data_IF_592107075217
#
_entry.id   IF_592107075217
#
_cell.length_a   1.000
_cell.length_b   1.000
_cell.length_c   1.000
_cell.angle_alpha   90.00
_cell.angle_beta   90.00
_cell.angle_gamma   90.00
#
_symmetry.space_group_name_H-M   'P 1'
#
loop_
_entity.id
_entity.type
_entity.pdbx_description
1 polymer ?
#
# COMPACT_ATOMS: atom_id res chain seq x y z
N UNK A 1 -9.32 -5.70 15.38
CA UNK A 1 -8.47 -4.79 14.45
C UNK A 1 -8.41 -3.70 15.02
N UNK A 2 -7.36 -2.77 15.26
CA UNK A 2 -7.26 -1.54 16.05
C UNK A 2 -8.15 -0.36 15.70
N UNK A 3 -8.91 -0.61 13.97
CA UNK A 3 -9.96 0.29 13.99
C UNK A 3 -11.11 -0.29 13.76
N UNK A 4 -11.57 -1.06 14.46
CA UNK A 4 -13.24 -1.59 14.56
C UNK A 4 -13.84 -0.90 15.37
N UNK A 5 -13.72 0.29 16.05
CA UNK A 5 -14.09 1.73 16.21
C UNK A 5 -14.46 2.66 15.45
N UNK A 6 -13.82 2.78 14.37
CA UNK A 6 -13.89 4.16 13.76
C UNK A 6 -15.35 4.61 12.71
N UNK A 7 -15.96 3.35 12.90
CA UNK A 7 -17.21 3.24 11.69
C UNK A 7 -18.43 3.38 12.71
N UNK A 8 -17.81 3.27 13.95
CA UNK A 8 -19.39 3.39 14.72
C UNK A 8 -19.69 4.87 14.83
N UNK A 9 -21.26 4.85 14.81
CA UNK A 9 -21.64 6.17 15.28
C UNK A 9 -22.19 6.73 16.59
N UNK A 10 -21.37 5.70 17.59
CA UNK A 10 -21.05 6.19 18.46
C UNK A 10 -20.55 7.31 18.88
N UNK A 11 -19.45 7.20 17.83
CA UNK A 11 -18.21 8.66 18.14
C UNK A 11 -18.54 9.87 16.84
N UNK A 12 -19.85 11.06 17.41
CA UNK A 12 -19.88 11.80 16.67
C UNK A 12 -18.92 12.88 16.62
N UNK A 13 -18.10 12.79 15.77
CA UNK A 13 -16.96 13.49 15.39
C UNK A 13 -15.75 13.74 15.39
N UNK A 14 -14.63 13.73 14.43
CA UNK A 14 -13.59 13.73 14.46
C UNK A 14 -12.98 15.79 14.53
N UNK A 15 -12.01 15.36 15.53
CA UNK A 15 -11.49 16.88 15.33
C UNK A 15 -10.72 17.38 13.84
N UNK A 16 -10.87 18.40 13.59
CA UNK A 16 -10.66 19.38 12.04
C UNK A 16 -9.46 18.31 12.01
N UNK A 17 -8.43 18.38 12.60
CA UNK A 17 -7.12 17.64 12.59
C UNK A 17 -7.02 15.91 12.30
N UNK A 18 -8.09 15.45 13.15
CA UNK A 18 -8.42 14.09 12.60
C UNK A 18 -8.96 13.81 10.91
N UNK A 19 -10.11 14.51 11.04
CA UNK A 19 -10.83 14.78 10.12
C UNK A 19 -9.72 14.87 8.52
N UNK A 20 -8.52 16.42 8.83
CA UNK A 20 -7.79 16.20 7.75
C UNK A 20 -6.84 14.85 7.28
N UNK A 21 -6.36 14.31 8.38
CA UNK A 21 -6.24 12.82 8.32
C UNK A 21 -6.65 11.49 7.70
N UNK A 22 -8.16 12.14 7.79
CA UNK A 22 -9.25 10.96 7.28
C UNK A 22 -9.53 10.16 8.64
N UNK A 23 -9.25 10.03 9.59
CA UNK A 23 -9.07 9.38 10.39
C UNK A 23 -8.17 9.71 11.87
N UNK A 24 -7.89 9.23 13.52
CA UNK A 24 -6.52 9.41 13.99
C UNK A 24 -5.67 8.76 13.74
N UNK A 25 -4.25 9.26 13.65
CA UNK A 25 -3.17 8.65 12.96
C UNK A 25 -3.20 7.90 14.55
N UNK A 26 -2.71 6.66 14.20
CA UNK A 26 -1.75 5.61 15.41
C UNK A 26 -0.69 4.81 15.17
N UNK A 27 0.31 5.45 16.02
CA UNK A 27 1.78 5.01 16.12
C UNK A 27 1.97 3.95 16.45
N UNK A 28 2.78 2.90 16.07
CA UNK A 28 3.53 1.68 16.86
C UNK A 28 4.87 2.45 17.57
N UNK A 29 5.10 1.98 18.86
CA UNK A 29 6.05 2.53 19.54
C UNK A 29 6.38 1.20 20.29
N UNK A 30 7.67 0.47 19.75
CA UNK A 30 8.42 -0.41 20.54
C UNK A 30 9.86 -0.71 20.37
N UNK A 31 10.73 -1.42 21.65
CA UNK A 31 11.99 -1.38 21.21
C UNK A 31 11.75 -2.46 20.33
N UNK A 32 11.41 -3.41 20.06
CA UNK A 32 11.38 -4.66 19.46
C UNK A 32 10.42 -4.43 18.09
N UNK A 33 10.27 -3.48 17.23
CA UNK A 33 9.72 -3.10 16.22
C UNK A 33 11.11 -3.57 15.15
N UNK A 34 10.36 -4.61 13.96
CA UNK A 34 11.67 -4.78 13.18
C UNK A 34 11.34 -4.78 11.98
N UNK A 35 11.85 -3.87 11.23
CA UNK A 35 11.77 -3.26 9.54
C UNK A 35 11.05 -4.84 9.14
N UNK A 36 11.42 -6.05 8.58
CA UNK A 36 10.87 -6.88 8.20
C UNK A 36 9.14 -7.41 8.32
N UNK A 37 8.89 -6.62 9.76
CA UNK A 37 7.71 -7.02 10.27
C UNK A 37 6.57 -5.74 9.63
N UNK A 38 7.08 -4.53 8.78
CA UNK A 38 6.96 -3.36 8.64
C UNK A 38 5.03 -4.09 8.22
N UNK A 39 5.11 -5.04 6.87
CA UNK A 39 3.43 -5.13 6.45
C UNK A 39 2.61 -5.62 7.87
N UNK A 40 2.87 -6.06 8.84
CA UNK A 40 1.98 -7.14 10.28
C UNK A 40 1.53 -5.29 10.26
N UNK A 41 2.38 -4.37 10.86
CA UNK A 41 2.41 -3.38 11.07
C UNK A 41 1.19 -1.93 10.78
N UNK A 42 1.16 -2.57 9.23
CA UNK A 42 0.56 -1.56 8.25
C UNK A 42 -1.09 -2.44 8.26
N UNK A 43 -0.78 -3.76 8.02
CA UNK A 43 -2.12 -4.71 8.31
C UNK A 43 -3.04 -4.83 9.66
N UNK A 44 -2.60 -4.03 10.78
CA UNK A 44 -2.37 -3.77 11.92
C UNK A 44 -3.83 -2.59 12.17
N UNK A 45 -3.23 -1.81 11.27
CA UNK A 45 -3.81 -0.79 10.97
C UNK A 45 -2.81 0.58 11.72
N UNK A 46 -1.71 0.25 11.69
CA UNK A 46 -0.95 1.48 12.42
C UNK A 46 -0.46 2.73 11.01
N UNK A 47 -0.33 3.70 11.44
CA UNK A 47 -0.21 5.14 10.32
C UNK A 47 1.47 5.30 9.99
N UNK A 48 2.15 5.08 11.20
CA UNK A 48 3.90 5.01 11.85
C UNK A 48 3.87 4.18 12.83
N UNK A 49 5.46 4.18 13.01
CA UNK A 49 6.40 3.73 13.78
C UNK A 49 7.25 4.22 14.56
N UNK A 50 7.81 4.46 15.87
CA UNK A 50 8.96 5.03 16.76
C UNK A 50 9.64 3.66 17.42
N UNK A 51 10.75 3.97 16.88
CA UNK A 51 11.70 3.02 17.91
C UNK A 51 11.60 3.79 18.99
N UNK A 52 12.02 2.44 20.31
CA UNK A 52 12.34 3.21 21.18
C UNK A 52 14.42 2.94 21.65
N UNK A 53 15.06 3.56 22.39
CA UNK A 53 14.81 5.11 22.98
C UNK A 53 13.63 6.10 22.05
N UNK A 54 13.30 7.17 22.20
CA UNK A 54 12.35 8.30 21.93
C UNK A 54 13.41 9.38 21.60
N UNK A 55 13.77 9.82 20.61
CA UNK A 55 14.58 10.81 19.98
C UNK A 55 13.25 11.98 19.67
N UNK A 56 12.77 12.78 20.74
CA UNK A 56 11.92 14.06 20.98
C UNK A 56 12.26 14.71 20.06
N UNK A 57 13.43 14.99 19.49
CA UNK A 57 13.62 16.17 18.08
C UNK A 57 12.86 15.45 16.69
N UNK A 58 12.97 14.01 16.55
CA UNK A 58 12.44 13.23 15.41
C UNK A 58 11.21 13.42 15.90
N UNK A 59 11.07 13.03 17.12
CA UNK A 59 9.10 12.77 17.64
C UNK A 59 8.29 14.17 17.13
N UNK A 60 9.22 15.27 17.42
CA UNK A 60 8.41 16.47 17.02
C UNK A 60 7.89 16.84 15.68
N UNK A 61 8.90 16.35 14.78
CA UNK A 61 8.85 16.57 13.37
C UNK A 61 7.81 15.72 12.98
N UNK A 62 7.75 14.17 13.55
CA UNK A 62 6.62 12.91 13.02
C UNK A 62 5.16 13.73 13.38
N UNK A 63 5.48 14.40 14.35
CA UNK A 63 4.28 15.44 14.84
C UNK A 63 3.55 16.15 14.18
N UNK A 64 4.73 17.44 13.77
CA UNK A 64 3.91 18.51 12.63
C UNK A 64 3.62 17.50 11.56
N UNK A 65 4.28 16.23 10.93
CA UNK A 65 3.26 15.69 10.01
C UNK A 65 2.13 15.30 9.77
N UNK A 66 1.64 15.44 11.38
CA UNK A 66 -0.42 15.37 11.47
C UNK A 66 -0.60 16.09 11.21
N UNK A 67 -0.19 17.94 10.87
CA UNK A 67 -0.62 19.09 10.46
C UNK A 67 -0.35 19.59 9.21
N UNK A 68 1.27 19.12 8.80
CA UNK A 68 1.76 19.75 7.47
C UNK A 68 2.08 18.55 6.65
N UNK A 69 1.45 18.18 5.23
CA UNK A 69 1.84 17.10 4.56
C UNK A 69 3.56 17.12 3.74
N UNK A 70 3.75 18.38 3.53
CA UNK A 70 5.39 18.65 3.04
C UNK A 70 6.33 17.34 4.11
N UNK A 71 6.01 18.08 5.76
CA UNK A 71 6.65 17.13 6.76
C UNK A 71 6.29 15.84 6.65
N UNK A 72 5.00 15.18 6.78
CA UNK A 72 5.23 14.03 6.68
C UNK A 72 5.76 13.27 5.18
N UNK A 73 5.64 14.09 4.04
CA UNK A 73 6.32 13.67 3.12
C UNK A 73 7.81 13.23 3.22
N UNK A 74 8.35 14.35 3.91
CA UNK A 74 9.80 13.41 3.88
C UNK A 74 9.76 13.10 5.61
N UNK A 75 9.21 12.50 6.23
CA UNK A 75 9.09 11.28 6.58
C UNK A 75 8.28 10.01 6.74
N UNK A 76 8.17 10.35 5.07
CA UNK A 76 8.00 8.29 5.01
C UNK A 76 9.11 7.11 5.18
N UNK A 77 8.51 6.35 5.08
CA UNK A 77 9.76 5.07 5.35
C UNK A 77 10.23 4.89 3.82
N UNK A 78 11.91 4.84 4.58
CA UNK A 78 12.91 4.74 2.84
C UNK A 78 13.75 3.41 3.76
N UNK A 79 14.03 2.31 2.64
CA UNK A 79 14.69 1.35 3.20
C UNK A 79 16.17 1.87 4.22
N UNK A 80 16.54 1.16 4.94
CA UNK A 80 17.54 1.36 5.88
C UNK A 80 17.20 2.37 6.48
N UNK A 81 16.44 3.39 6.76
CA UNK A 81 15.75 4.57 7.68
C UNK A 81 15.10 4.02 8.99
N UNK A 82 14.55 2.89 9.37
CA UNK A 82 13.94 2.16 9.79
C UNK A 82 13.60 3.29 11.30
N UNK A 83 15.05 2.73 11.98
CA UNK A 83 15.33 3.51 13.60
C UNK A 83 15.11 4.74 13.63
N UNK A 84 14.97 5.65 12.70
CA UNK A 84 14.28 6.72 12.39
C UNK A 84 13.10 7.36 12.70
N UNK A 85 12.43 6.14 12.74
CA UNK A 85 10.69 6.12 12.95
C UNK A 85 9.95 7.02 11.54
N UNK A 86 8.54 6.74 11.36
CA UNK A 86 8.19 7.61 10.55
C UNK A 86 7.07 7.66 9.72
N UNK A 87 6.21 7.87 9.00
CA UNK A 87 4.82 7.28 8.35
C UNK A 87 5.24 5.80 7.63
N UNK A 88 4.06 5.54 7.24
CA UNK A 88 3.98 4.54 6.68
C UNK A 88 3.30 4.94 5.14
N UNK A 89 2.36 5.60 5.39
CA UNK A 89 1.16 6.20 3.96
C UNK A 89 1.72 7.75 3.97
N UNK A 90 1.71 8.32 2.48
CA UNK A 90 0.90 9.72 2.54
C UNK A 90 -0.43 9.78 2.76
N UNK A 91 -0.93 11.11 3.28
CA UNK A 91 -2.39 11.32 3.88
C UNK A 91 -2.85 11.11 2.32
N UNK A 92 -3.79 10.46 2.33
CA UNK A 92 -4.78 10.24 1.24
C UNK A 92 -5.42 11.33 1.46
N UNK A 93 -5.28 12.14 -0.08
CA UNK A 93 -6.10 13.25 -0.62
C UNK A 93 -7.59 12.64 -0.74
N UNK A 94 -8.71 12.75 -0.38
CA UNK A 94 -9.56 12.59 -0.55
C UNK A 94 -10.32 13.21 -1.58
N UNK A 95 -9.61 13.55 -2.79
CA UNK A 95 -10.12 13.91 -4.06
C UNK A 95 -11.75 13.84 -3.84
N UNK A 96 -12.63 14.37 -4.00
CA UNK A 96 -14.09 14.18 -3.97
C UNK A 96 -14.26 13.54 -5.18
N UNK A 97 -14.11 12.36 -5.22
CA UNK A 97 -14.45 11.33 -6.08
C UNK A 97 -15.93 11.45 -6.63
N UNK A 98 -16.21 12.30 -7.36
CA UNK A 98 -17.93 12.36 -8.29
C UNK A 98 -17.19 11.31 -9.14
N UNK A 99 -18.13 10.54 -9.56
CA UNK A 99 -18.52 9.36 -10.89
C UNK A 99 -17.33 8.77 -10.75
N UNK A 100 -17.05 7.34 -10.45
CA UNK A 100 -16.63 6.23 -10.84
C UNK A 100 -17.46 5.59 -12.17
N UNK A 101 -16.96 6.14 -13.27
CA UNK A 101 -17.22 5.42 -14.29
C UNK A 101 -16.44 4.05 -14.76
N UNK A 102 -16.87 2.83 -14.32
CA UNK A 102 -16.51 1.42 -14.28
C UNK A 102 -16.21 1.41 -15.33
N UNK A 103 -14.68 1.08 -15.84
CA UNK A 103 -13.99 0.39 -17.07
C UNK A 103 -13.40 -0.49 -16.56
N UNK A 104 -13.88 -2.06 -17.17
CA UNK A 104 -13.25 -3.16 -17.28
C UNK A 104 -11.91 -3.10 -17.40
N UNK A 105 -11.03 -4.02 -16.95
CA UNK A 105 -9.59 -4.29 -17.56
C UNK A 105 -9.60 -5.38 -17.97
N UNK A 106 -9.75 -5.35 -19.40
CA UNK A 106 -9.78 -6.35 -20.62
C UNK A 106 -7.85 -6.73 -20.54
N UNK A 107 -7.72 -8.31 -20.09
CA UNK A 107 -6.43 -9.21 -19.55
C UNK A 107 -6.21 -9.41 -21.13
N UNK A 108 -4.85 -8.80 -21.74
CA UNK A 108 -4.27 -9.34 -23.04
C UNK A 108 -3.59 -10.77 -22.48
N UNK A 109 -4.46 -11.36 -23.84
CA UNK A 109 -3.98 -12.52 -24.59
C UNK A 109 -2.77 -12.88 -25.54
N UNK A 110 -2.16 -13.59 -25.16
CA UNK A 110 -0.87 -13.93 -25.87
C UNK A 110 -1.39 -14.11 -26.88
N UNK A 111 -0.57 -14.28 -27.96
CA UNK A 111 -1.13 -14.87 -29.30
C UNK A 111 0.03 -16.29 -29.91
N UNK A 112 -0.60 -17.29 -29.14
CA UNK A 112 -0.18 -18.51 -29.74
C UNK A 112 -0.04 -18.85 -31.08
N UNK A 113 1.11 -18.76 -32.08
CA UNK A 113 1.28 -18.98 -33.18
C UNK A 113 1.55 -20.40 -33.71
N UNK A 114 1.44 -21.50 -33.45
CA UNK A 114 1.53 -22.64 -34.07
C UNK A 114 0.98 -22.94 -35.30
N UNK A 115 1.19 -23.91 -35.98
CA UNK A 115 1.12 -23.83 -37.33
C UNK A 115 0.46 -25.19 -37.65
N UNK A 116 -0.76 -25.21 -39.04
CA UNK A 116 -1.67 -26.36 -38.86
C UNK A 116 -0.63 -27.19 -39.62
N UNK A 117 -0.21 -28.21 -39.18
CA UNK A 117 -0.07 -29.47 -40.30
C UNK A 117 -1.46 -30.26 -40.63
N UNK A 118 -1.58 -29.82 -41.82
CA UNK A 118 -2.36 -31.03 -42.61
C UNK A 118 -2.53 -31.97 -43.05
N UNK A 119 -3.56 -33.29 -42.56
CA UNK A 119 -3.43 -34.93 -43.02
C UNK A 119 -2.84 -35.35 -44.45
N UNK A 120 -2.25 -36.42 -44.16
CA UNK A 120 -2.18 -37.35 -45.09
C UNK A 120 -2.98 -37.60 -46.21
N UNK A 121 -2.40 -38.15 -47.58
CA UNK A 121 -2.75 -38.92 -48.58
C UNK A 121 -1.55 -39.65 -48.56
N UNK A 122 -1.73 -41.43 -48.92
CA UNK A 122 -1.19 -42.51 -49.36
C UNK A 122 -0.87 -42.29 -50.94
N UNK A 123 0.19 -42.56 -51.21
CA UNK A 123 0.44 -43.42 -52.57
C UNK A 123 2.11 -44.10 -52.63
N UNK A 124 2.18 -45.44 -52.62
CA UNK A 124 2.88 -46.21 -53.01
C UNK A 124 2.74 -46.31 -54.90
N UNK A 125 3.79 -46.72 -55.95
CA UNK A 125 5.10 -46.97 -55.62
C UNK A 125 6.54 -47.12 -55.71
N UNK A 126 7.36 -47.95 -56.00
CA UNK A 126 8.22 -48.55 -56.94
C UNK A 126 10.09 -48.24 -56.92
N UNK A 127 10.46 -49.38 -56.89
CA UNK A 127 11.81 -49.40 -56.76
C UNK A 127 12.28 -49.73 -58.42
N UNK A 128 13.73 -49.99 -58.87
CA UNK A 128 14.94 -50.31 -58.20
C UNK A 128 16.21 -49.55 -58.76
N UNK A 129 17.25 -49.69 -57.95
CA UNK A 129 18.36 -49.93 -58.61
C UNK A 129 19.30 -48.49 -58.70
#
# INVERSE_FOLDING_TARGET
MIRAFEKSSDYDGHSAIASHNGRIPIFAVSASLIEREMDKYINAGFDGWILKPIDFKRLNTLLLGIVEDDVRATCLYAPGQWEHGGWFNLRENRAKDGDVQTTPTETPEVPTKDLLSKETTDSTPDAPS
#
